data_IF_943462184572
#
_entry.id   IF_943462184572
#
_cell.length_a   1.000
_cell.length_b   1.000
_cell.length_c   1.000
_cell.angle_alpha   90.00
_cell.angle_beta   90.00
_cell.angle_gamma   90.00
#
_symmetry.space_group_name_H-M   'P 1'
#
loop_
_entity.id
_entity.type
_entity.pdbx_description
1 polymer ?
#
# COMPACT_ATOMS: atom_id res chain seq x y z
N UNK A 1 1.67 -21.99 -39.48
CA UNK A 1 0.90 -22.03 -38.67
C UNK A 1 1.45 -22.40 -37.57
N UNK A 2 2.72 -22.82 -37.30
CA UNK A 2 3.12 -22.88 -35.79
C UNK A 2 3.24 -22.13 -34.60
N UNK A 3 3.62 -21.29 -34.81
CA UNK A 3 3.61 -19.63 -34.21
C UNK A 3 2.64 -19.70 -33.03
N UNK A 4 1.54 -20.12 -33.40
CA UNK A 4 -0.02 -19.83 -32.75
C UNK A 4 -0.13 -21.33 -31.11
N UNK A 5 0.31 -22.21 -32.09
CA UNK A 5 0.54 -23.37 -31.75
C UNK A 5 1.24 -23.52 -30.06
N UNK A 6 3.01 -22.88 -30.41
CA UNK A 6 3.76 -22.92 -29.49
C UNK A 6 3.20 -21.81 -28.23
N UNK A 7 2.84 -20.57 -28.76
CA UNK A 7 2.44 -19.43 -27.81
C UNK A 7 1.28 -20.29 -27.12
N UNK A 8 0.31 -20.68 -27.64
CA UNK A 8 -1.15 -21.12 -26.43
C UNK A 8 -0.10 -22.18 -25.88
N UNK A 9 0.72 -23.20 -26.13
CA UNK A 9 1.58 -24.43 -24.67
C UNK A 9 2.10 -23.46 -23.86
N UNK A 10 2.15 -22.26 -24.08
CA UNK A 10 3.14 -21.42 -23.22
C UNK A 10 2.08 -20.95 -22.25
N UNK A 11 1.22 -20.47 -22.60
CA UNK A 11 0.25 -19.84 -21.92
C UNK A 11 -0.70 -20.97 -21.49
N UNK A 12 -0.87 -22.36 -21.59
CA UNK A 12 -1.62 -23.44 -21.08
C UNK A 12 -0.57 -23.42 -19.63
N UNK A 13 0.69 -24.00 -19.91
CA UNK A 13 1.95 -23.84 -18.65
C UNK A 13 2.02 -22.81 -17.90
N UNK A 14 1.64 -21.87 -18.42
CA UNK A 14 1.68 -20.67 -17.17
C UNK A 14 0.13 -20.63 -16.39
N UNK A 15 -0.60 -20.55 -17.01
CA UNK A 15 -2.15 -21.16 -16.05
C UNK A 15 -1.68 -22.38 -14.94
N UNK A 16 -1.19 -23.13 -15.09
CA UNK A 16 -0.95 -25.01 -14.75
C UNK A 16 -0.33 -24.26 -13.57
N UNK A 17 0.99 -23.29 -13.72
CA UNK A 17 1.80 -22.88 -12.60
C UNK A 17 1.51 -22.29 -11.87
N UNK A 18 0.23 -21.07 -12.18
CA UNK A 18 -0.25 -20.34 -11.34
C UNK A 18 -1.32 -20.95 -10.47
N UNK A 19 -2.16 -22.47 -11.10
CA UNK A 19 -3.12 -22.89 -10.24
C UNK A 19 -2.11 -23.58 -9.40
N UNK A 20 -1.36 -24.30 -9.69
CA UNK A 20 -0.56 -25.01 -9.08
C UNK A 20 0.16 -24.20 -7.72
N UNK A 21 0.13 -22.97 -7.55
CA UNK A 21 0.82 -21.96 -6.66
C UNK A 21 -0.28 -21.49 -5.75
N UNK A 22 -1.39 -21.48 -5.86
CA UNK A 22 -2.71 -20.95 -5.35
C UNK A 22 -3.41 -22.07 -4.55
N UNK A 23 -3.45 -23.58 -5.48
CA UNK A 23 -3.31 -24.67 -4.36
C UNK A 23 -2.58 -24.61 -3.60
N UNK A 24 -1.19 -24.56 -3.86
CA UNK A 24 -0.42 -25.17 -2.39
C UNK A 24 0.16 -23.53 -1.99
N UNK A 25 -0.67 -22.80 -1.57
CA UNK A 25 -1.29 -21.70 -0.94
C UNK A 25 -2.11 -21.90 0.11
N UNK A 26 -3.42 -22.43 -0.62
CA UNK A 26 -4.61 -22.93 0.40
C UNK A 26 -4.33 -24.57 0.95
N UNK A 27 -3.41 -25.09 0.52
CA UNK A 27 -3.09 -26.34 1.12
C UNK A 27 -2.18 -26.24 2.32
N UNK A 28 -1.45 -24.87 3.01
CA UNK A 28 -1.20 -24.19 3.66
C UNK A 28 -1.75 -23.70 5.32
N UNK A 29 -3.43 -23.64 4.86
CA UNK A 29 -3.68 -23.73 5.42
C UNK A 29 -4.57 -24.54 5.80
N UNK A 30 -4.90 -24.53 6.91
CA UNK A 30 -5.67 -25.78 7.49
C UNK A 30 -6.82 -26.30 7.52
N UNK A 31 -7.75 -25.45 7.84
CA UNK A 31 -9.43 -25.23 7.05
C UNK A 31 -9.38 -25.81 5.87
N UNK A 32 -10.80 -26.11 5.99
CA UNK A 32 -11.59 -26.98 4.46
C UNK A 32 -10.50 -28.15 3.34
N UNK A 33 -10.77 -29.11 3.97
CA UNK A 33 -11.01 -30.05 2.92
C UNK A 33 -11.94 -30.66 2.62
N UNK A 34 -12.61 -29.93 1.53
CA UNK A 34 -13.70 -30.91 0.49
C UNK A 34 -13.39 -30.42 -0.75
N UNK A 35 -13.09 -31.96 -1.50
CA UNK A 35 -12.99 -32.54 -2.49
C UNK A 35 -13.16 -31.37 -3.72
N UNK A 36 -11.99 -31.18 -4.18
CA UNK A 36 -11.56 -30.70 -5.67
C UNK A 36 -11.30 -31.85 -6.60
N UNK A 37 -12.65 -32.34 -7.25
CA UNK A 37 -12.51 -33.33 -8.59
C UNK A 37 -11.83 -32.81 -9.32
N UNK A 38 -10.61 -33.38 -9.36
CA UNK A 38 -9.56 -33.10 -10.65
C UNK A 38 -10.22 -33.75 -12.04
N UNK A 39 -10.81 -33.10 -12.71
CA UNK A 39 -11.35 -33.44 -14.23
C UNK A 39 -10.26 -32.92 -15.19
N UNK A 40 -9.16 -34.43 -15.12
CA UNK A 40 -8.31 -34.27 -15.85
C UNK A 40 -9.16 -34.55 -17.34
N UNK A 41 -9.14 -33.72 -18.35
CA UNK A 41 -9.65 -34.08 -19.83
C UNK A 41 -8.71 -33.73 -20.81
N UNK A 42 -8.37 -34.14 -21.51
CA UNK A 42 -7.32 -34.25 -22.77
C UNK A 42 -8.77 -34.50 -23.98
N UNK A 43 -9.25 -33.65 -25.05
CA UNK A 43 -8.88 -33.75 -26.17
C UNK A 43 -9.84 -32.92 -27.46
N UNK A 44 -8.87 -32.58 -28.41
CA UNK A 44 -9.45 -31.34 -29.57
C UNK A 44 -9.02 -30.42 -29.72
N UNK A 45 -8.61 -29.67 -31.21
CA UNK A 45 -8.45 -28.44 -31.56
C UNK A 45 -9.22 -27.17 -31.26
N UNK A 46 -10.50 -27.60 -31.21
CA UNK A 46 -12.02 -26.17 -30.48
C UNK A 46 -11.54 -26.66 -29.31
N UNK A 47 -11.23 -27.66 -28.33
CA UNK A 47 -11.42 -27.89 -27.03
C UNK A 47 -10.27 -27.17 -26.04
N UNK A 48 -8.86 -26.48 -26.87
CA UNK A 48 -8.04 -25.74 -26.50
C UNK A 48 -8.66 -24.42 -25.65
N UNK A 49 -9.58 -23.98 -26.14
CA UNK A 49 -9.68 -22.57 -25.89
C UNK A 49 -10.83 -22.86 -25.14
N UNK A 50 -12.07 -23.90 -24.92
CA UNK A 50 -12.66 -23.88 -23.61
C UNK A 50 -11.46 -24.44 -22.30
N UNK A 51 -10.68 -25.24 -22.91
CA UNK A 51 -9.94 -25.48 -21.20
C UNK A 51 -9.54 -24.39 -21.21
N UNK A 52 -8.79 -23.49 -21.86
CA UNK A 52 -8.10 -22.05 -21.11
C UNK A 52 -9.18 -21.52 -20.15
N UNK A 53 -10.14 -21.66 -20.62
CA UNK A 53 -11.38 -20.02 -20.40
C UNK A 53 -11.79 -21.14 -18.89
N UNK A 54 -12.24 -22.31 -18.29
CA UNK A 54 -12.19 -23.03 -17.32
C UNK A 54 -11.10 -23.20 -16.70
N UNK A 55 -10.10 -23.27 -17.34
CA UNK A 55 -8.76 -23.16 -16.46
C UNK A 55 -8.50 -21.64 -16.09
N UNK A 56 -8.82 -20.62 -16.47
CA UNK A 56 -8.94 -19.50 -15.94
C UNK A 56 -10.29 -18.96 -14.78
N UNK A 57 -11.16 -19.79 -15.22
CA UNK A 57 -12.11 -19.60 -14.40
C UNK A 57 -11.75 -20.15 -12.62
N UNK A 58 -11.28 -21.70 -12.93
CA UNK A 58 -11.02 -22.22 -11.67
C UNK A 58 -9.61 -21.63 -11.00
N UNK A 59 -8.75 -20.50 -11.92
CA UNK A 59 -7.54 -20.00 -11.26
C UNK A 59 -8.30 -18.47 -10.21
N UNK A 60 -9.36 -18.27 -11.06
CA UNK A 60 -10.02 -16.50 -10.28
C UNK A 60 -10.68 -17.24 -9.29
N UNK A 61 -11.88 -18.43 -8.79
CA UNK A 61 -12.34 -19.28 -8.04
C UNK A 61 -11.28 -19.35 -6.89
N UNK A 62 -10.46 -20.19 -6.92
CA UNK A 62 -8.59 -20.15 -6.24
C UNK A 62 -8.30 -18.92 -5.63
N UNK A 63 -8.02 -17.74 -6.26
CA UNK A 63 -7.24 -16.56 -6.19
C UNK A 63 -8.55 -15.75 -5.19
N UNK A 64 -10.36 -15.91 -5.52
CA UNK A 64 -10.90 -15.51 -4.26
C UNK A 64 -11.13 -15.68 -3.51
N UNK A 65 -10.83 -17.57 -2.98
CA UNK A 65 -10.51 -18.04 -2.16
C UNK A 65 -9.41 -18.02 -1.08
N UNK A 66 -8.21 -18.09 -1.59
CA UNK A 66 -7.05 -17.68 -0.97
C UNK A 66 -7.21 -16.35 -0.36
N UNK A 67 -7.60 -15.32 -1.24
CA UNK A 67 -7.98 -13.93 -0.65
C UNK A 67 -8.70 -13.99 0.51
N UNK A 68 -9.92 -14.24 0.57
CA UNK A 68 -10.79 -14.73 1.66
C UNK A 68 -10.43 -14.78 3.12
N UNK A 69 -9.84 -16.31 2.65
CA UNK A 69 -8.82 -17.08 3.62
C UNK A 69 -7.28 -15.85 4.17
N UNK A 70 -6.53 -15.51 3.47
CA UNK A 70 -5.88 -14.48 4.12
C UNK A 70 -6.67 -13.21 4.65
N UNK A 71 -7.65 -12.56 4.01
CA UNK A 71 -8.73 -11.65 5.08
C UNK A 71 -8.81 -11.98 6.13
N UNK A 72 -9.18 -13.41 6.74
CA UNK A 72 -10.09 -13.67 7.23
C UNK A 72 -8.36 -13.96 8.56
N UNK A 73 -7.33 -14.34 8.17
CA UNK A 73 -6.25 -14.81 9.00
C UNK A 73 -5.71 -13.50 9.04
N UNK A 74 -5.96 -12.10 8.51
CA UNK A 74 -5.10 -10.98 9.02
C UNK A 74 -6.24 -10.15 9.95
N UNK A 75 -7.28 -10.36 9.91
CA UNK A 75 -8.48 -9.94 10.74
C UNK A 75 -8.20 -10.45 12.52
N UNK A 76 -7.96 -11.64 12.33
CA UNK A 76 -8.14 -12.13 13.62
C UNK A 76 -6.43 -12.21 14.36
N UNK A 77 -5.12 -12.08 13.42
CA UNK A 77 -4.19 -11.32 14.16
C UNK A 77 -4.09 -9.87 14.50
N UNK A 78 -5.12 -9.70 13.76
CA UNK A 78 -5.31 -7.86 13.98
C UNK A 78 -6.05 -7.94 15.46
N UNK A 79 -6.76 -8.86 15.17
CA UNK A 79 -8.17 -8.59 16.63
C UNK A 79 -6.81 -8.92 17.86
N UNK A 80 -6.35 -10.37 17.62
CA UNK A 80 -5.60 -11.01 18.95
C UNK A 80 -4.17 -9.81 19.14
N UNK A 81 -3.85 -8.74 17.98
CA UNK A 81 -2.84 -7.48 19.11
C UNK A 81 -3.97 -6.50 19.50
N UNK A 82 -4.69 -5.97 18.84
CA UNK A 82 -5.48 -4.94 20.01
C UNK A 82 -6.01 -5.29 21.16
N UNK A 83 -6.28 -6.55 21.69
CA UNK A 83 -7.05 -7.13 22.64
C UNK A 83 -5.89 -7.03 23.47
N UNK A 84 -4.12 -7.90 22.95
CA UNK A 84 -3.28 -7.58 23.51
C UNK A 84 -2.89 -5.68 24.48
N UNK A 85 -2.79 -4.91 23.07
CA UNK A 85 -2.40 -3.62 23.53
C UNK A 85 -3.52 -3.40 24.83
N UNK A 86 -5.32 -3.63 24.58
CA UNK A 86 -5.60 -3.27 25.26
C UNK A 86 -5.39 -3.27 26.83
N UNK A 87 -4.82 -5.42 26.51
CA UNK A 87 -4.64 -5.42 28.51
C UNK A 87 -3.59 -4.47 28.99
N UNK A 88 -2.28 -4.80 27.95
CA UNK A 88 -1.06 -3.60 28.26
C UNK A 88 -1.62 -2.38 28.57
N UNK A 89 -2.75 -2.02 28.10
CA UNK A 89 -2.79 -0.33 28.25
C UNK A 89 -3.58 -0.26 30.11
N UNK A 90 -4.40 -1.50 29.67
CA UNK A 90 -5.05 -1.35 31.55
C UNK A 90 -3.91 -1.49 32.56
N UNK A 91 -3.14 -2.63 32.30
CA UNK A 91 -2.32 -3.12 32.80
C UNK A 91 -1.38 -1.32 33.33
N UNK A 92 -0.65 -0.90 32.56
CA UNK A 92 -0.15 0.29 32.74
C UNK A 92 -1.13 1.36 33.44
N UNK A 93 -2.46 1.90 33.01
CA UNK A 93 -2.99 2.42 33.73
C UNK A 93 -3.15 2.44 34.82
N UNK A 94 -2.89 1.06 35.52
CA UNK A 94 -3.24 0.23 37.07
C UNK A 94 -1.64 0.55 37.79
N UNK A 95 -0.43 0.45 37.10
CA UNK A 95 0.61 0.92 37.40
C UNK A 95 0.44 2.00 38.11
N UNK A 96 0.22 3.07 37.07
CA UNK A 96 0.57 4.63 36.75
C UNK A 96 -0.22 4.88 38.28
N UNK A 97 -1.76 4.19 38.31
CA UNK A 97 -2.46 5.33 39.82
C UNK A 97 -1.54 4.46 40.60
N UNK A 98 -1.22 3.51 40.32
CA UNK A 98 -0.51 2.49 42.35
C UNK A 98 1.09 3.37 42.12
N UNK A 99 1.95 4.03 41.47
CA UNK A 99 2.94 4.98 41.61
C UNK A 99 2.49 6.14 41.83
N UNK A 100 1.09 6.97 41.41
CA UNK A 100 0.45 8.33 42.29
C UNK A 100 0.31 8.08 43.84
N UNK A 101 -0.14 6.46 44.15
CA UNK A 101 -0.66 6.55 45.31
C UNK A 101 0.43 5.98 46.31
N UNK A 102 1.28 5.73 46.46
CA UNK A 102 3.08 5.49 46.67
C UNK A 102 3.24 6.82 46.59
N UNK A 103 3.37 7.68 45.44
CA UNK A 103 3.94 9.26 46.08
C UNK A 103 3.31 9.83 46.90
N UNK A 104 1.75 10.03 46.76
CA UNK A 104 1.37 10.33 47.76
C UNK A 104 1.26 10.07 48.93
N UNK A 105 1.65 8.76 49.40
CA UNK A 105 1.84 8.15 50.79
C UNK A 105 3.51 9.06 50.84
N UNK A 106 4.30 9.01 49.97
CA UNK A 106 5.76 8.95 50.60
C UNK A 106 5.29 10.39 50.56
N UNK A 107 4.52 11.30 50.22
CA UNK A 107 4.15 12.93 50.47
C UNK A 107 4.18 13.35 51.98
N UNK A 108 2.73 11.74 51.90
CA UNK A 108 2.28 12.08 53.53
C UNK A 108 3.40 11.86 54.71
N UNK A 109 4.15 10.41 53.83
CA UNK A 109 5.43 10.17 55.19
C UNK A 109 5.97 11.63 55.19
N UNK A 110 6.85 12.39 54.17
CA UNK A 110 7.48 13.00 54.46
C UNK A 110 6.68 14.23 54.91
N UNK A 111 5.78 14.80 54.82
CA UNK A 111 5.23 15.73 55.83
C UNK A 111 5.09 15.38 57.25
N UNK A 112 4.72 14.23 58.01
CA UNK A 112 4.65 13.99 58.70
C UNK A 112 5.71 14.03 59.79
N UNK A 113 6.88 13.26 58.82
CA UNK A 113 7.94 12.92 59.09
C UNK A 113 8.58 14.92 59.72
N UNK A 114 8.05 15.85 58.61
CA UNK A 114 9.03 17.11 59.00
C UNK A 114 7.99 17.93 60.05
N UNK A 115 6.85 17.59 60.37
CA UNK A 115 5.85 17.75 61.19
C UNK A 115 6.05 17.20 62.58
N UNK A 116 7.10 16.21 62.56
CA UNK A 116 7.44 15.52 64.28
C UNK A 116 8.52 15.75 64.59
N UNK A 117 9.58 16.63 63.50
CA UNK A 117 11.09 16.99 63.49
C UNK A 117 10.69 18.74 64.12
N UNK A 118 9.73 19.10 63.50
CA UNK A 118 9.27 21.03 64.14
C UNK A 118 9.14 20.92 64.79
N UNK A 119 7.89 19.82 65.72
CA UNK A 119 7.40 19.45 67.04
C UNK A 119 8.64 19.16 68.20
N UNK A 120 9.44 18.19 67.83
CA UNK A 120 10.69 18.50 68.44
C UNK A 120 11.57 19.40 68.52
N UNK A 121 11.51 20.05 67.41
CA UNK A 121 12.64 21.13 67.35
C UNK A 121 11.93 22.23 68.34
N UNK A 122 10.30 22.69 68.43
CA UNK A 122 9.52 23.30 69.26
C UNK A 122 9.80 23.04 70.86
N UNK A 123 9.76 21.41 71.11
CA UNK A 123 9.86 21.53 72.67
C UNK A 123 11.20 21.08 73.49
N UNK A 124 12.42 21.11 72.54
CA UNK A 124 13.68 21.21 73.33
C UNK A 124 14.51 22.31 73.15
N UNK A 125 14.90 22.91 74.50
CA UNK A 125 16.21 23.79 74.23
C UNK A 125 17.41 23.82 73.46
N UNK A 126 17.72 24.27 72.60
CA UNK A 126 18.94 24.68 72.03
C UNK A 126 20.44 23.69 72.98
N UNK A 127 20.53 22.41 72.73
CA UNK A 127 22.08 21.70 73.46
C UNK A 127 21.17 19.91 73.45
N UNK A 128 20.07 19.42 73.41
CA UNK A 128 19.71 18.34 73.64
C UNK A 128 19.30 17.53 72.19
N UNK A 129 20.78 17.15 70.98
CA UNK A 129 20.24 16.65 70.26
C UNK A 129 19.89 15.26 70.33
N UNK A 130 20.51 14.38 71.71
CA UNK A 130 19.90 13.01 71.95
C UNK A 130 18.51 12.39 72.11
N UNK A 131 18.06 13.65 72.56
CA UNK A 131 16.46 13.41 72.76
C UNK A 131 15.52 13.88 71.21
N UNK A 132 15.61 14.41 71.02
CA UNK A 132 14.97 14.08 69.30
C UNK A 132 15.16 12.78 68.31
N UNK A 133 16.28 12.68 68.68
CA UNK A 133 17.02 11.24 67.90
C UNK A 133 16.20 9.88 68.47
N UNK A 134 15.90 9.80 69.66
CA UNK A 134 15.09 8.82 70.31
C UNK A 134 13.62 8.75 70.20
N UNK A 135 13.34 10.45 70.07
CA UNK A 135 11.76 10.31 69.50
C UNK A 135 11.61 9.82 68.49
N UNK A 136 12.51 10.47 67.26
CA UNK A 136 12.19 9.93 66.28
C UNK A 136 12.32 8.30 65.90
N UNK A 137 13.56 8.01 66.55
CA UNK A 137 13.57 6.46 66.77
C UNK A 137 12.43 5.56 67.32
N UNK A 138 11.60 6.36 67.80
CA UNK A 138 10.56 5.81 69.07
C UNK A 138 9.37 5.66 67.73
N UNK A 139 9.15 6.87 67.20
CA UNK A 139 8.39 7.15 65.97
C UNK A 139 8.34 5.94 65.02
N UNK A 140 9.54 6.01 64.45
CA UNK A 140 10.17 4.84 63.77
C UNK A 140 9.59 3.33 63.80
N UNK A 141 10.11 2.73 65.21
CA UNK A 141 9.70 1.76 66.06
C UNK A 141 8.36 1.46 65.78
N UNK A 142 7.54 2.28 66.05
CA UNK A 142 6.13 2.05 66.10
C UNK A 142 5.42 2.37 64.88
N UNK A 143 6.09 3.31 63.62
CA UNK A 143 5.32 2.83 62.18
C UNK A 143 5.82 1.69 61.45
N UNK A 144 6.62 0.93 62.23
CA UNK A 144 7.24 -0.09 61.76
C UNK A 144 6.90 -1.38 62.09
N UNK A 145 6.65 -1.75 63.17
CA UNK A 145 5.88 -2.49 64.23
C UNK A 145 4.06 -2.12 63.38
N UNK A 146 3.42 -1.69 63.11
CA UNK A 146 1.86 -0.91 62.55
C UNK A 146 2.20 -1.57 61.23
N UNK A 147 3.49 -1.53 60.64
CA UNK A 147 3.38 -2.62 59.02
C UNK A 147 3.55 -4.25 59.18
N UNK A 148 3.65 -4.51 60.16
CA UNK A 148 4.09 -6.20 61.00
C UNK A 148 5.82 -6.19 60.71
N UNK A 149 6.80 -5.17 60.62
CA UNK A 149 8.09 -5.46 60.59
C UNK A 149 8.48 -5.28 62.37
N UNK A 150 8.36 -6.13 63.58
CA UNK A 150 8.71 -5.25 64.82
C UNK A 150 9.73 -6.76 65.01
N UNK A 151 11.16 -6.05 65.21
CA UNK A 151 12.58 -6.28 65.61
C UNK A 151 12.75 -6.72 67.11
N UNK A 152 12.98 -8.07 67.02
CA UNK A 152 12.68 -9.00 68.12
C UNK A 152 14.37 -8.52 68.86
N UNK A 153 14.39 -7.75 69.89
CA UNK A 153 15.56 -7.29 70.57
C UNK A 153 15.73 -7.45 71.95
N UNK A 154 14.12 -8.46 72.24
CA UNK A 154 14.07 -8.42 74.20
C UNK A 154 14.88 -9.62 74.72
N UNK A 155 16.32 -10.06 74.22
CA UNK A 155 17.16 -11.06 75.05
C UNK A 155 18.29 -11.44 75.56
N UNK A 156 19.13 -10.23 75.14
CA UNK A 156 20.07 -9.85 75.75
C UNK A 156 20.61 -8.93 77.05
N UNK A 157 19.65 -8.83 77.68
CA UNK A 157 19.89 -7.30 78.65
C UNK A 157 19.05 -8.09 79.87
N UNK A 158 19.78 -9.07 80.59
CA UNK A 158 19.67 -9.61 81.79
C UNK A 158 20.38 -9.54 82.66
N UNK A 159 21.29 -8.64 82.97
CA UNK A 159 21.76 -8.62 84.41
C UNK A 159 20.49 -8.87 85.57
N UNK A 160 20.82 -9.90 86.51
CA UNK A 160 20.24 -10.39 87.68
C UNK A 160 20.60 -9.05 88.58
N UNK A 161 19.44 -8.56 89.56
CA UNK A 161 19.28 -7.67 90.46
C UNK A 161 20.19 -8.85 91.47
N UNK A 162 20.53 -8.38 92.91
CA UNK A 162 20.44 -9.06 94.06
C UNK A 162 19.41 -9.50 94.96
N UNK A 163 18.99 -10.62 95.33
CA UNK A 163 17.78 -10.68 96.43
C UNK A 163 18.28 -10.54 97.56
N UNK A 164 17.06 -9.71 98.10
CA UNK A 164 17.27 -9.12 99.64
C UNK A 164 16.48 -10.80 100.69
N UNK A 165 17.13 -11.00 101.97
CA UNK A 165 16.57 -11.78 102.94
C UNK A 165 15.35 -12.42 102.86
N UNK A 166 15.12 -12.77 104.31
CA UNK A 166 15.64 -12.34 105.75
C UNK A 166 15.69 -13.64 107.11
N UNK A 167 16.19 -13.31 107.65
CA UNK A 167 15.72 -13.42 109.36
C UNK A 167 16.27 -14.51 109.58
N UNK A 168 16.17 -15.37 111.53
CA UNK A 168 16.14 -14.66 112.64
C UNK A 168 16.52 -15.55 113.63
N UNK A 169 17.11 -15.48 114.59
CA UNK A 169 16.95 -15.97 116.46
C UNK A 169 17.45 -17.29 116.50
N UNK A 170 18.27 -18.03 117.45
CA UNK A 170 18.07 -17.74 118.32
C UNK A 170 18.68 -17.66 119.40
N UNK A 171 19.20 -18.05 121.24
CA UNK A 171 20.51 -18.36 121.60
C UNK A 171 19.87 -19.44 122.76
N UNK A 172 21.10 -20.51 123.01
CA UNK A 172 21.08 -21.27 124.05
C UNK A 172 21.77 -21.93 124.55
N UNK A 173 22.71 -21.37 125.74
CA UNK A 173 23.26 -22.13 126.70
C UNK A 173 23.84 -23.33 126.64
N UNK A 174 25.27 -23.42 127.12
CA UNK A 174 26.34 -23.85 127.93
C UNK A 174 25.62 -25.90 128.30
N UNK A 175 26.41 -26.69 127.89
CA UNK A 175 26.83 -27.77 128.89
C UNK A 175 27.85 -29.00 128.09
N UNK A 176 29.04 -28.83 129.01
CA UNK A 176 30.41 -30.16 128.83
C UNK A 176 29.54 -31.48 128.73
N UNK A 177 30.22 -32.06 127.62
CA UNK A 177 30.61 -33.28 127.67
C UNK A 177 31.29 -34.40 126.57
N UNK A 178 32.22 -33.89 126.50
CA UNK A 178 33.59 -34.84 125.90
C UNK A 178 32.92 -35.72 124.68
N UNK A 179 34.00 -36.29 123.41
CA UNK A 179 33.88 -37.17 122.75
C UNK A 179 33.35 -38.34 122.34
N UNK A 180 32.14 -37.73 121.46
CA UNK A 180 31.60 -38.79 120.37
C UNK A 180 31.28 -37.27 118.74
N UNK A 181 32.36 -36.34 118.74
CA UNK A 181 31.57 -35.43 117.39
C UNK A 181 32.85 -36.03 116.24
N UNK A 182 33.86 -36.75 116.29
CA UNK A 182 34.28 -36.81 115.37
C UNK A 182 34.24 -37.88 114.47
N UNK A 183 32.86 -38.77 114.80
CA UNK A 183 32.36 -39.74 113.55
C UNK A 183 31.21 -39.12 113.07
N UNK A 184 30.42 -38.54 113.26
CA UNK A 184 29.81 -37.83 112.57
C UNK A 184 29.95 -36.36 111.58
N UNK A 185 31.04 -35.74 112.45
CA UNK A 185 31.43 -35.08 111.01
C UNK A 185 32.38 -35.55 110.34
N UNK A 186 33.03 -36.80 110.40
CA UNK A 186 33.63 -37.19 109.48
C UNK A 186 32.66 -37.85 108.22
N UNK A 187 31.81 -38.63 108.43
CA UNK A 187 30.57 -38.79 107.64
C UNK A 187 29.63 -38.04 107.16
N UNK A 188 29.33 -36.66 107.97
CA UNK A 188 28.95 -35.21 107.19
C UNK A 188 29.89 -34.91 106.11
N UNK A 189 31.09 -34.51 106.63
CA UNK A 189 31.97 -34.45 105.38
C UNK A 189 32.23 -35.46 104.23
N UNK A 190 32.30 -36.76 104.58
CA UNK A 190 32.32 -37.83 103.52
C UNK A 190 30.79 -37.40 102.22
N UNK A 191 29.90 -37.41 102.58
CA UNK A 191 28.52 -37.10 102.57
C UNK A 191 28.74 -35.71 101.14
N UNK A 192 29.17 -34.54 101.93
CA UNK A 192 29.28 -33.33 101.31
C UNK A 192 30.37 -33.45 100.20
N UNK A 193 31.39 -34.47 100.20
CA UNK A 193 31.90 -34.94 99.21
C UNK A 193 31.80 -35.13 98.14
N UNK A 194 30.87 -36.89 98.50
CA UNK A 194 29.86 -37.56 97.45
C UNK A 194 29.21 -36.51 96.50
N UNK A 195 28.27 -35.69 97.48
CA UNK A 195 27.29 -35.01 96.37
C UNK A 195 28.11 -33.75 95.62
N UNK A 196 29.07 -33.06 96.63
CA UNK A 196 30.10 -32.66 95.65
C UNK A 196 30.45 -33.39 94.00
N UNK A 197 31.21 -34.37 94.10
CA UNK A 197 31.38 -35.34 93.43
C UNK A 197 30.60 -36.13 92.46
N UNK A 198 29.23 -36.14 92.98
CA UNK A 198 27.89 -37.00 91.82
C UNK A 198 27.56 -35.33 91.35
N UNK A 199 27.93 -34.35 91.79
CA UNK A 199 27.34 -32.61 91.28
C UNK A 199 28.58 -32.59 90.19
N UNK A 200 29.89 -33.00 90.52
CA UNK A 200 31.03 -32.68 89.14
C UNK A 200 30.87 -33.35 88.36
N UNK A 201 30.65 -34.80 88.80
CA UNK A 201 30.21 -35.99 87.17
C UNK A 201 28.90 -35.69 86.41
N UNK A 202 28.01 -34.84 87.02
CA UNK A 202 26.49 -34.31 86.40
C UNK A 202 27.08 -33.75 85.23
N UNK A 203 27.91 -32.40 85.95
CA UNK A 203 28.60 -30.67 85.20
C UNK A 203 29.43 -31.41 84.09
N UNK A 204 30.28 -32.75 84.90
CA UNK A 204 31.18 -32.99 83.27
C UNK A 204 30.06 -34.07 82.45
N UNK A 205 28.98 -34.58 82.61
CA UNK A 205 28.37 -34.93 81.71
C UNK A 205 27.63 -34.16 80.92
N UNK A 206 26.95 -32.96 81.46
CA UNK A 206 26.26 -32.30 80.60
C UNK A 206 27.28 -31.72 79.69
N UNK A 207 28.45 -31.14 80.33
CA UNK A 207 29.27 -30.05 79.11
C UNK A 207 29.78 -30.91 77.93
N UNK A 208 29.98 -32.58 77.99
CA UNK A 208 29.84 -33.30 77.05
C UNK A 208 28.94 -33.54 76.24
N UNK A 209 27.73 -33.16 76.67
CA UNK A 209 26.81 -33.34 75.85
C UNK A 209 26.39 -32.51 75.16
N UNK A 210 26.49 -31.11 75.78
CA UNK A 210 26.50 -30.00 74.92
C UNK A 210 27.71 -29.32 74.13
N UNK A 211 28.79 -30.02 74.21
CA UNK A 211 30.17 -29.82 73.36
C UNK A 211 29.84 -31.05 72.17
N UNK A 212 28.91 -32.05 72.29
CA UNK A 212 28.81 -32.74 71.07
C UNK A 212 27.79 -32.40 70.19
N UNK A 213 26.38 -31.41 70.81
CA UNK A 213 25.80 -31.13 70.51
C UNK A 213 26.21 -29.49 69.67
N UNK A 214 27.07 -29.19 70.36
CA UNK A 214 28.25 -27.61 69.40
C UNK A 214 28.37 -28.30 68.77
N UNK A 215 29.33 -29.33 68.46
CA UNK A 215 30.02 -30.07 67.35
C UNK A 215 29.20 -30.24 65.89
N UNK A 216 28.15 -31.08 66.42
CA UNK A 216 26.68 -31.14 65.51
C UNK A 216 25.84 -30.58 64.85
N UNK A 217 26.13 -29.07 65.33
CA UNK A 217 25.60 -28.01 64.84
C UNK A 217 26.83 -27.09 63.88
N UNK A 218 27.83 -27.19 64.46
CA UNK A 218 29.21 -27.05 63.27
C UNK A 218 29.00 -27.61 62.07
N UNK A 219 29.17 -29.06 62.26
CA UNK A 219 28.98 -29.77 60.99
C UNK A 219 27.35 -29.74 60.02
N UNK A 220 26.24 -29.36 60.80
CA UNK A 220 25.08 -28.96 60.49
C UNK A 220 25.59 -27.39 59.25
N UNK A 221 25.68 -26.13 59.84
CA UNK A 221 26.21 -25.20 59.37
C UNK A 221 27.09 -25.41 58.19
N UNK A 222 28.36 -26.29 58.57
CA UNK A 222 29.10 -26.45 57.69
C UNK A 222 28.36 -27.00 56.04
N UNK A 223 27.18 -27.91 56.54
CA UNK A 223 26.96 -28.59 55.39
C UNK A 223 25.82 -27.44 54.10
N UNK A 224 24.93 -26.51 55.48
CA UNK A 224 24.27 -25.60 54.87
C UNK A 224 25.06 -24.66 53.77
N UNK A 225 26.72 -24.61 54.67
CA UNK A 225 27.71 -23.48 54.04
C UNK A 225 28.16 -24.14 52.66
N UNK A 226 28.11 -25.42 52.45
CA UNK A 226 28.53 -25.97 51.36
C UNK A 226 27.17 -26.32 50.37
N UNK A 227 26.43 -26.56 50.72
CA UNK A 227 25.18 -26.20 50.03
C UNK A 227 24.77 -25.12 49.20
N UNK A 228 24.94 -24.03 49.92
CA UNK A 228 24.92 -22.75 49.40
C UNK A 228 26.40 -21.96 48.49
N UNK A 229 26.90 -22.67 48.83
CA UNK A 229 28.59 -22.70 47.88
C UNK A 229 28.02 -23.38 46.56
N UNK A 230 27.80 -24.01 46.74
CA UNK A 230 27.23 -25.36 45.34
C UNK A 230 26.43 -24.43 44.39
N UNK A 231 25.35 -23.74 45.37
CA UNK A 231 24.00 -23.19 44.74
C UNK A 231 24.88 -21.69 43.76
N UNK A 232 25.74 -21.56 44.24
CA UNK A 232 26.26 -20.12 44.12
C UNK A 232 26.98 -19.94 42.59
N UNK A 233 28.14 -21.12 42.88
CA UNK A 233 28.89 -21.51 41.59
C UNK A 233 27.82 -21.76 40.33
N UNK A 234 26.54 -22.54 40.68
CA UNK A 234 25.64 -23.23 39.36
C UNK A 234 25.26 -21.62 38.97
N UNK A 235 24.46 -20.69 39.74
CA UNK A 235 24.20 -19.38 39.41
C UNK A 235 24.97 -18.58 38.98
N UNK A 236 26.50 -18.17 38.77
CA UNK A 236 27.32 -18.31 38.78
C UNK A 236 27.47 -18.18 37.08
N UNK A 237 27.77 -19.77 36.93
CA UNK A 237 27.62 -20.20 35.67
C UNK A 237 26.38 -20.42 34.17
N UNK A 238 25.92 -20.53 35.23
CA UNK A 238 24.06 -19.72 34.33
C UNK A 238 24.45 -18.26 33.64
N UNK A 239 24.57 -17.50 35.01
CA UNK A 239 24.94 -16.00 34.29
C UNK A 239 25.84 -15.68 33.42
N UNK A 240 27.01 -16.61 33.46
CA UNK A 240 27.71 -16.48 32.73
C UNK A 240 27.39 -16.89 31.22
N UNK A 241 27.00 -18.30 31.11
CA UNK A 241 26.34 -18.88 30.07
C UNK A 241 25.02 -17.67 29.36
N UNK A 242 24.45 -17.07 30.08
CA UNK A 242 23.48 -16.01 30.15
C UNK A 242 23.67 -14.45 29.06
N UNK A 243 24.69 -14.47 29.74
CA UNK A 243 25.63 -12.84 28.86
C UNK A 243 26.61 -13.30 27.75
N UNK A 244 26.99 -14.81 27.30
CA UNK A 244 27.70 -15.11 26.01
C UNK A 244 26.47 -15.43 25.20
N UNK A 245 25.12 -15.80 25.28
CA UNK A 245 24.16 -15.84 24.76
C UNK A 245 23.48 -14.14 24.31
N UNK A 246 23.59 -13.66 25.56
CA UNK A 246 23.33 -12.04 25.06
C UNK A 246 24.15 -11.49 23.78
N UNK A 247 25.79 -11.53 24.07
CA UNK A 247 26.65 -11.14 23.45
C UNK A 247 26.81 -11.46 21.70
N UNK A 248 26.21 -12.93 21.91
CA UNK A 248 26.46 -13.97 20.43
C UNK A 248 24.93 -12.74 19.63
N UNK A 249 24.08 -13.17 20.35
CA UNK A 249 22.73 -11.92 20.17
C UNK A 249 22.63 -10.54 19.47
N UNK A 250 23.31 -10.21 20.25
CA UNK A 250 23.50 -8.52 20.19
C UNK A 250 24.43 -8.44 18.58
N UNK A 251 25.61 -8.94 18.68
CA UNK A 251 26.33 -9.25 17.08
C UNK A 251 25.78 -9.48 16.16
N UNK A 252 24.62 -10.80 16.29
CA UNK A 252 23.71 -11.37 15.02
C UNK A 252 22.85 -10.07 15.03
N UNK A 253 22.23 -9.49 15.86
CA UNK A 253 21.14 -8.16 15.61
C UNK A 253 21.86 -7.30 14.73
N UNK A 254 23.50 -6.68 15.40
CA UNK A 254 23.88 -5.79 14.30
C UNK A 254 24.33 -6.24 13.30
N UNK A 255 24.68 -7.58 12.51
CA UNK A 255 24.97 -8.01 11.36
C UNK A 255 23.77 -7.83 10.67
N UNK A 256 22.34 -8.56 11.30
CA UNK A 256 21.26 -7.91 10.74
C UNK A 256 20.77 -6.76 10.18
N UNK A 257 21.43 -5.96 11.24
CA UNK A 257 20.60 -4.83 10.95
C UNK A 257 21.76 -3.94 9.79
N UNK A 258 22.90 -4.12 9.64
CA UNK A 258 23.39 -3.86 8.72
C UNK A 258 23.29 -4.73 7.30
N UNK A 259 22.20 -5.53 7.16
CA UNK A 259 21.97 -6.34 6.20
C UNK A 259 20.85 -5.93 5.46
N UNK A 260 20.11 -5.63 6.87
CA UNK A 260 18.55 -4.15 6.58
C UNK A 260 19.02 -3.09 6.01
N UNK A 261 20.17 -2.31 6.37
CA UNK A 261 20.70 -0.93 5.70
C UNK A 261 20.94 -1.04 4.64
N UNK A 262 21.54 -2.40 3.91
CA UNK A 262 22.04 -2.66 2.64
C UNK A 262 20.87 -2.67 1.58
N UNK A 263 20.14 -3.38 2.21
CA UNK A 263 19.03 -3.70 1.27
C UNK A 263 18.25 -2.44 1.53
N UNK A 264 18.14 -1.98 2.36
CA UNK A 264 17.24 -0.31 2.19
C UNK A 264 17.91 0.81 1.52
N UNK A 265 19.19 0.61 0.90
CA UNK A 265 20.00 1.65 0.27
C UNK A 265 19.65 0.92 -1.35
N UNK A 266 19.57 -0.33 -1.65
CA UNK A 266 19.15 -1.07 -2.65
C UNK A 266 17.59 -0.86 -3.04
N UNK A 267 16.77 -0.54 -1.79
CA UNK A 267 15.25 -1.04 -2.63
C UNK A 267 15.15 0.79 -2.29
N UNK A 268 16.12 1.44 -2.27
CA UNK A 268 16.49 2.92 -2.71
C UNK A 268 16.30 3.13 -4.23
N UNK A 269 17.75 3.06 -4.20
CA UNK A 269 18.10 2.91 -5.29
C UNK A 269 17.01 2.52 -6.93
N UNK A 270 16.38 1.28 -6.29
CA UNK A 270 15.48 0.61 -7.56
C UNK A 270 14.40 1.63 -7.48
N UNK A 271 13.91 2.22 -6.34
CA UNK A 271 12.91 3.33 -6.29
C UNK A 271 12.87 4.13 -7.26
N UNK A 272 14.50 5.09 -7.31
CA UNK A 272 14.76 6.38 -7.43
C UNK A 272 14.98 5.92 -9.39
N UNK A 273 15.54 4.83 -9.97
CA UNK A 273 15.57 4.35 -11.21
C UNK A 273 14.10 4.20 -11.79
N UNK A 274 13.17 3.15 -10.79
CA UNK A 274 11.69 3.57 -11.26
C UNK A 274 11.22 4.54 -12.08
N UNK A 275 11.54 5.50 -10.58
CA UNK A 275 10.80 7.03 -10.84
C UNK A 275 11.52 7.85 -11.92
N UNK A 276 12.94 7.22 -12.59
CA UNK A 276 12.68 7.75 -13.60
C UNK A 276 12.25 7.63 -15.07
N UNK A 277 12.48 6.26 -14.84
CA UNK A 277 11.53 5.64 -15.65
C UNK A 277 10.11 5.53 -15.93
N UNK A 278 9.56 6.04 -15.44
CA UNK A 278 8.15 6.87 -14.90
C UNK A 278 8.19 7.95 -15.68
N UNK A 279 9.32 8.60 -15.24
CA UNK A 279 9.30 10.15 -15.46
C UNK A 279 9.33 10.14 -17.03
N UNK A 280 10.47 9.05 -17.94
CA UNK A 280 10.78 8.94 -19.17
C UNK A 280 9.63 8.74 -20.02
N UNK A 281 8.91 7.71 -19.52
CA UNK A 281 7.59 6.97 -19.85
C UNK A 281 6.36 8.20 -20.07
N UNK A 282 6.27 8.94 -19.07
CA UNK A 282 5.59 10.15 -19.17
C UNK A 282 5.61 11.33 -19.97
N UNK A 283 7.23 11.79 -20.10
CA UNK A 283 7.92 12.34 -21.39
C UNK A 283 7.35 12.06 -22.82
N UNK A 284 7.49 10.56 -22.88
CA UNK A 284 7.65 10.07 -24.35
C UNK A 284 5.97 10.08 -24.58
N UNK A 285 5.23 9.68 -23.94
CA UNK A 285 3.58 9.61 -23.92
C UNK A 285 3.43 11.80 -24.01
N UNK A 286 3.89 12.62 -23.57
CA UNK A 286 3.47 13.58 -23.96
C UNK A 286 4.03 13.90 -25.46
N UNK A 287 4.83 13.57 -25.51
CA UNK A 287 5.40 13.99 -27.04
C UNK A 287 4.81 13.28 -28.35
N UNK A 288 4.41 12.01 -28.12
CA UNK A 288 3.61 10.77 -29.25
C UNK A 288 1.98 11.86 -28.49
N UNK A 289 1.39 12.30 -27.58
CA UNK A 289 0.22 12.77 -28.14
C UNK A 289 0.50 14.03 -28.50
N UNK A 290 1.44 14.70 -28.74
CA UNK A 290 1.40 16.04 -29.09
C UNK A 290 1.98 15.29 -30.67
N UNK A 291 2.66 14.60 -31.58
CA UNK A 291 2.50 14.31 -32.42
C UNK A 291 1.02 13.63 -32.81
N UNK A 292 0.16 12.74 -32.47
CA UNK A 292 -1.07 12.68 -32.97
C UNK A 292 -1.88 13.81 -32.66
N UNK A 293 -1.79 14.44 -32.31
CA UNK A 293 -2.59 15.93 -32.40
C UNK A 293 -2.20 16.57 -33.67
N UNK A 294 -1.07 16.66 -33.83
CA UNK A 294 -0.77 17.14 -35.51
C UNK A 294 -1.34 16.70 -36.14
N UNK A 295 -1.04 15.43 -36.57
CA UNK A 295 -1.19 14.59 -37.34
C UNK A 295 -2.96 14.25 -37.51
N UNK A 296 -3.48 14.83 -36.54
CA UNK A 296 -5.08 14.67 -36.52
C UNK A 296 -5.35 16.20 -37.01
N UNK A 297 -4.89 17.35 -36.95
CA UNK A 297 -4.76 18.78 -37.46
C UNK A 297 -4.47 18.31 -39.07
N UNK A 298 -3.23 17.49 -39.58
CA UNK A 298 -3.07 17.64 -41.02
C UNK A 298 -4.29 16.70 -41.40
N UNK A 299 -4.59 15.75 -41.29
CA UNK A 299 -5.73 14.68 -41.50
C UNK A 299 -7.29 15.59 -42.43
N UNK A 300 -7.55 16.18 -40.59
CA UNK A 300 -8.51 17.31 -40.88
C UNK A 300 -8.45 18.32 -42.20
N UNK A 301 -7.13 18.82 -42.91
CA UNK A 301 -6.89 19.84 -43.34
C UNK A 301 -7.48 18.85 -44.73
N UNK A 302 -6.72 18.28 -45.01
CA UNK A 302 -6.79 16.90 -45.91
C UNK A 302 -7.94 16.74 -46.05
N UNK A 303 -9.04 16.05 -45.44
CA UNK A 303 -10.35 15.90 -45.74
C UNK A 303 -10.78 16.91 -46.16
N UNK A 304 -10.95 18.38 -45.49
CA UNK A 304 -11.17 19.70 -46.02
C UNK A 304 -10.68 20.07 -47.29
N UNK A 305 -9.51 18.98 -48.01
CA UNK A 305 -8.95 19.92 -49.23
C UNK A 305 -10.02 18.77 -50.09
N UNK A 306 -10.20 17.53 -49.61
CA UNK A 306 -10.83 16.58 -50.56
C UNK A 306 -12.42 16.74 -50.60
N UNK A 307 -12.85 17.70 -49.94
CA UNK A 307 -13.91 17.81 -49.68
C UNK A 307 -14.09 19.05 -50.95
N UNK A 308 -13.34 19.95 -50.75
CA UNK A 308 -13.15 20.60 -51.57
C UNK A 308 -13.16 20.55 -53.32
N UNK A 309 -12.07 19.33 -53.18
CA UNK A 309 -12.01 18.57 -54.62
C UNK A 309 -13.01 17.60 -54.94
N UNK A 310 -13.77 17.21 -53.99
CA UNK A 310 -15.41 16.79 -54.57
C UNK A 310 -16.43 17.29 -55.26
N UNK A 311 -16.23 18.75 -54.38
CA UNK A 311 -17.68 19.86 -54.92
C UNK A 311 -17.11 20.52 -56.12
N UNK A 312 -16.05 20.50 -56.54
CA UNK A 312 -15.35 20.94 -57.63
C UNK A 312 -15.74 19.66 -58.61
N UNK A 313 -15.51 19.01 -58.54
CA UNK A 313 -16.01 17.62 -59.12
C UNK A 313 -17.22 17.45 -59.53
N UNK A 314 -18.33 17.46 -58.46
CA UNK A 314 -19.68 17.25 -59.03
C UNK A 314 -19.63 18.74 -59.90
N UNK A 315 -19.43 19.99 -59.63
CA UNK A 315 -19.92 20.91 -60.95
C UNK A 315 -19.39 20.35 -62.14
N UNK A 316 -18.44 19.62 -62.33
CA UNK A 316 -17.92 19.93 -63.54
C UNK A 316 -18.53 18.70 -64.09
N UNK A 317 -19.36 17.57 -62.85
CA UNK A 317 -19.97 16.56 -63.70
C UNK A 317 -21.35 17.06 -64.02
N UNK A 318 -21.89 17.99 -63.54
CA UNK A 318 -23.21 19.18 -63.51
C UNK A 318 -22.93 20.09 -65.36
N UNK A 319 -21.69 20.46 -65.25
CA UNK A 319 -21.37 21.45 -66.34
C UNK A 319 -21.26 20.07 -67.77
N UNK A 320 -20.41 19.16 -67.37
CA UNK A 320 -20.68 17.94 -68.60
C UNK A 320 -21.99 17.45 -69.08
N UNK A 321 -23.00 17.20 -67.91
CA UNK A 321 -24.63 16.89 -68.37
C UNK A 321 -25.03 17.73 -69.03
N UNK A 322 -24.91 19.05 -68.57
CA UNK A 322 -25.52 20.09 -69.01
C UNK A 322 -24.71 20.25 -71.10
N UNK A 323 -23.70 20.12 -70.88
CA UNK A 323 -23.11 20.53 -72.41
C UNK A 323 -23.14 19.58 -73.05
N UNK A 324 -23.39 18.40 -72.42
CA UNK A 324 -24.13 16.92 -73.26
C UNK A 324 -25.75 17.37 -74.47
N UNK A 325 -26.19 17.75 -72.48
CA UNK A 325 -28.04 17.65 -73.32
C UNK A 325 -27.88 19.42 -74.32
N UNK A 326 -26.72 20.32 -74.17
CA UNK A 326 -26.88 21.34 -74.89
C UNK A 326 -26.48 20.80 -76.98
N UNK A 327 -25.50 19.86 -76.47
CA UNK A 327 -24.93 19.12 -77.70
C UNK A 327 -25.76 18.31 -78.61
N UNK A 328 -26.87 17.80 -77.40
CA UNK A 328 -28.04 16.51 -77.96
C UNK A 328 -29.00 17.59 -78.73
N UNK A 329 -29.38 18.88 -78.21
CA UNK A 329 -30.35 19.95 -78.46
C UNK A 329 -29.69 20.22 -80.00
N UNK A 330 -28.37 20.97 -80.06
CA UNK A 330 -27.84 21.14 -81.15
C UNK A 330 -27.96 20.31 -82.52
N UNK A 331 -27.62 19.42 -82.12
CA UNK A 331 -27.61 17.85 -83.33
C UNK A 331 -28.98 17.74 -83.20
N UNK A 332 -30.19 17.76 -82.59
CA UNK A 332 -31.54 17.80 -83.77
C UNK A 332 -32.17 18.70 -83.86
N UNK A 333 -31.30 20.03 -83.90
CA UNK A 333 -31.50 21.53 -84.71
C UNK A 333 -30.77 21.46 -85.74
N UNK A 334 -29.69 20.86 -86.08
CA UNK A 334 -29.01 20.73 -87.12
C UNK A 334 -29.62 19.79 -88.35
N UNK A 335 -30.37 18.80 -87.35
CA UNK A 335 -31.31 17.21 -88.43
C UNK A 335 -32.40 18.24 -89.26
N UNK A 336 -33.00 18.97 -87.99
CA UNK A 336 -34.21 19.76 -88.29
C UNK A 336 -33.56 20.59 -89.44
N UNK A 337 -33.02 21.10 -89.51
CA UNK A 337 -32.53 22.29 -90.97
C UNK A 337 -31.67 21.27 -91.77
N UNK A 338 -31.23 20.08 -92.03
CA UNK A 338 -30.93 19.50 -93.18
C UNK A 338 -32.49 18.63 -93.65
N UNK A 339 -33.20 18.48 -92.41
CA UNK A 339 -34.78 17.77 -93.62
C UNK A 339 -35.32 19.23 -93.79
N UNK A 340 -35.39 20.48 -93.18
CA UNK A 340 -35.65 21.54 -94.09
C UNK A 340 -35.37 22.02 -95.90
N UNK A 341 -33.38 21.91 -95.39
CA UNK A 341 -33.09 22.09 -96.39
C UNK A 341 -33.40 21.03 -97.52
N UNK A 342 -32.97 20.02 -97.77
CA UNK A 342 -33.69 18.53 -98.51
C UNK A 342 -35.40 18.72 -99.12
N UNK A 343 -36.21 19.45 -98.04
CA UNK A 343 -37.51 19.84 -98.59
C UNK A 343 -37.63 20.64 -99.25
N UNK A 344 -37.12 21.57 -99.34
CA UNK A 344 -36.65 22.88 -99.78
C UNK A 344 -35.69 22.24 -101.38
N UNK A 345 -35.24 21.71 -101.51
CA UNK A 345 -34.56 21.70 -103.02
C UNK A 345 -35.13 20.54 -103.34
N UNK A 346 -35.83 19.82 -103.02
CA UNK A 346 -37.14 18.82 -103.66
C UNK A 346 -37.93 19.62 -104.51
N UNK A 347 -38.29 20.53 -103.83
CA UNK A 347 -39.01 22.17 -104.72
C UNK A 347 -38.53 22.74 -104.97
N UNK A 348 -37.52 22.96 -105.18
CA UNK A 348 -36.50 23.61 -106.58
C UNK A 348 -36.41 22.84 -107.60
N UNK A 349 -36.44 21.69 -107.47
CA UNK A 349 -36.22 20.68 -108.49
C UNK A 349 -37.28 20.50 -109.26
N UNK A 350 -38.54 20.66 -108.37
CA UNK A 350 -40.12 20.45 -108.77
C UNK A 350 -39.95 21.81 -109.75
N UNK A 351 -39.90 23.00 -109.51
CA UNK A 351 -40.11 24.26 -109.96
C UNK A 351 -39.11 24.30 -111.01
N UNK A 352 -38.30 23.23 -110.80
CA UNK A 352 -37.16 23.61 -112.10
C UNK A 352 -37.55 22.90 -113.17
N UNK A 353 -37.90 21.13 -112.93
CA UNK A 353 -38.68 20.89 -113.81
C UNK A 353 -39.90 20.76 -114.61
N UNK A 354 -40.69 21.95 -113.75
CA UNK A 354 -41.81 22.78 -114.27
C UNK A 354 -41.41 23.94 -115.25
N UNK A 355 -40.78 24.45 -115.25
CA UNK A 355 -39.76 25.46 -115.80
C UNK A 355 -39.29 24.58 -116.97
N UNK A 356 -38.75 23.78 -117.29
CA UNK A 356 -38.07 22.74 -118.45
C UNK A 356 -39.49 22.58 -119.07
N UNK A 357 -40.37 22.08 -118.58
CA UNK A 357 -41.86 22.04 -118.97
C UNK A 357 -42.83 23.05 -119.76
N UNK A 358 -42.70 24.00 -118.68
CA UNK A 358 -43.22 25.29 -119.35
C UNK A 358 -41.55 25.95 -120.92
N UNK A 359 -40.89 25.68 -121.07
CA UNK A 359 -39.99 25.88 -121.97
C UNK A 359 -39.87 25.09 -122.88
N UNK A 360 -40.23 23.73 -122.89
CA UNK A 360 -40.55 22.33 -123.87
C UNK A 360 -41.69 22.40 -124.48
N UNK A 361 -42.60 23.56 -123.83
CA UNK A 361 -44.50 23.61 -124.40
C UNK A 361 -44.68 25.11 -124.86
N UNK A 362 -43.68 26.21 -124.43
CA UNK A 362 -43.23 27.46 -124.76
C UNK A 362 -42.27 27.42 -126.33
N UNK A 363 -41.93 25.83 -126.58
CA UNK A 363 -41.41 26.16 -128.08
C UNK A 363 -42.33 24.83 -128.76
N UNK A 364 -43.10 25.22 -128.33
CA UNK A 364 -44.31 24.22 -129.50
C UNK A 364 -45.32 25.18 -129.98
N UNK A 365 -45.83 26.40 -128.88
CA UNK A 365 -46.89 27.25 -128.76
C UNK A 365 -45.97 28.49 -129.16
N UNK A 366 -45.96 29.01 -130.33
CA UNK A 366 -46.36 30.68 -130.97
C UNK A 366 -45.33 30.85 -131.27
N UNK A 367 -44.80 30.35 -132.42
CA UNK A 367 -43.93 31.49 -133.21
C UNK A 367 -45.24 32.57 -133.78
N UNK A 368 -46.30 32.98 -133.33
CA UNK A 368 -47.14 34.19 -133.62
C UNK A 368 -47.46 35.00 -132.31
N UNK A 369 -47.04 36.66 -132.42
CA UNK A 369 -47.61 37.80 -131.69
C UNK A 369 -46.65 38.29 -130.33
N UNK A 370 -45.54 38.98 -130.89
CA UNK A 370 -45.65 40.35 -130.38
C UNK A 370 -45.61 40.63 -128.88
N UNK A 371 -44.66 41.03 -128.13
CA UNK A 371 -44.66 42.24 -127.47
C UNK A 371 -44.21 41.81 -125.94
N UNK A 372 -43.19 42.58 -125.71
CA UNK A 372 -43.11 43.12 -124.30
C UNK A 372 -42.94 42.80 -123.24
N UNK A 373 -42.21 42.32 -122.65
CA UNK A 373 -42.11 41.87 -121.18
C UNK A 373 -40.35 42.37 -120.92
N UNK A 374 -40.40 43.17 -119.54
CA UNK A 374 -39.62 44.09 -119.05
C UNK A 374 -38.26 42.74 -118.86
N UNK A 375 -37.34 43.22 -118.91
CA UNK A 375 -36.03 43.19 -118.00
C UNK A 375 -36.45 43.38 -116.89
N UNK A 376 -36.83 43.45 -116.00
CA UNK A 376 -37.09 43.75 -114.72
C UNK A 376 -35.23 42.61 -114.16
N UNK A 377 -34.42 43.63 -114.28
CA UNK A 377 -33.15 43.45 -113.51
C UNK A 377 -33.49 43.37 -111.92
N UNK A 378 -33.55 41.99 -111.57
CA UNK A 378 -33.54 41.07 -110.37
C UNK A 378 -32.48 42.56 -108.87
N UNK A 379 -32.98 43.04 -108.03
CA UNK A 379 -32.28 44.35 -107.30
C UNK A 379 -31.53 42.97 -106.33
N UNK A 380 -30.19 42.67 -106.87
CA UNK A 380 -28.88 42.53 -106.11
C UNK A 380 -28.92 43.77 -105.29
N UNK A 381 -29.21 43.84 -103.75
CA UNK A 381 -29.10 45.25 -103.26
C UNK A 381 -29.24 44.62 -101.74
N UNK A 382 -28.59 44.51 -101.34
CA UNK A 382 -28.06 44.65 -99.73
C UNK A 382 -28.50 43.31 -99.27
N UNK A 383 -27.53 42.02 -99.30
CA UNK A 383 -27.27 41.17 -98.31
C UNK A 383 -25.77 41.45 -98.47
N UNK A 384 -25.68 42.16 -97.50
CA UNK A 384 -24.43 42.63 -97.13
C UNK A 384 -23.89 41.16 -96.32
N UNK A 385 -23.02 40.81 -97.02
CA UNK A 385 -22.25 39.48 -96.76
C UNK A 385 -21.09 39.93 -95.42
N UNK A 386 -21.50 39.68 -94.60
CA UNK A 386 -20.87 39.79 -93.44
C UNK A 386 -19.70 38.96 -93.73
N UNK A 387 -18.88 38.72 -94.08
CA UNK A 387 -17.15 38.57 -94.50
C UNK A 387 -16.78 37.94 -92.59
N UNK A 388 -17.15 36.90 -92.33
CA UNK A 388 -16.48 36.71 -91.14
C UNK A 388 -15.03 36.99 -91.32
N UNK A 389 -14.25 38.22 -91.22
CA UNK A 389 -13.18 38.45 -90.72
C UNK A 389 -13.26 39.31 -89.46
N UNK A 390 -13.07 38.88 -88.11
CA UNK A 390 -12.36 40.01 -87.49
C UNK A 390 -13.10 41.01 -86.73
N UNK A 391 -14.18 40.60 -85.88
CA UNK A 391 -15.11 41.52 -84.95
C UNK A 391 -16.05 41.00 -84.30
N UNK A 392 -16.21 39.83 -83.21
CA UNK A 392 -16.95 39.65 -82.31
C UNK A 392 -15.93 40.32 -81.17
N UNK A 393 -16.31 41.48 -80.91
CA UNK A 393 -15.83 42.23 -79.68
C UNK A 393 -17.01 43.33 -79.59
N UNK A 394 -17.59 43.35 -78.25
CA UNK A 394 -18.58 44.76 -77.85
C UNK A 394 -19.85 44.21 -77.96
N UNK A 395 -20.85 43.22 -77.23
CA UNK A 395 -22.08 43.13 -77.17
C UNK A 395 -22.82 43.71 -75.82
N UNK A 396 -21.59 43.70 -75.12
CA UNK A 396 -21.76 44.16 -73.84
C UNK A 396 -21.08 45.63 -73.27
N UNK A 397 -20.99 47.06 -73.93
CA UNK A 397 -20.53 47.64 -73.52
C UNK A 397 -21.54 48.95 -73.61
N UNK A 398 -22.33 49.78 -72.77
CA UNK A 398 -23.27 51.09 -72.93
C UNK A 398 -22.27 51.69 -73.85
N UNK A 399 -22.78 53.37 -74.50
CA UNK A 399 -22.00 53.84 -75.28
C UNK A 399 -21.18 54.83 -74.12
N UNK A 400 -20.69 54.71 -72.91
CA UNK A 400 -19.70 55.51 -72.14
C UNK A 400 -18.98 54.17 -71.94
N UNK A 401 -18.60 53.22 -72.52
CA UNK A 401 -17.11 52.30 -72.42
C UNK A 401 -17.00 51.42 -71.43
N UNK A 402 -17.96 51.32 -70.17
CA UNK A 402 -17.86 50.65 -68.79
C UNK A 402 -19.01 49.56 -68.77
N UNK A 403 -17.50 47.81 -68.80
CA UNK A 403 -18.16 46.69 -68.28
C UNK A 403 -18.87 46.57 -67.27
N UNK A 404 -20.40 45.71 -67.42
CA UNK A 404 -21.14 45.65 -65.86
C UNK A 404 -20.62 44.13 -65.27
N UNK A 405 -20.24 44.68 -64.20
CA UNK A 405 -19.60 44.03 -62.83
C UNK A 405 -20.20 42.27 -62.71
N UNK A 406 -19.89 41.34 -63.60
CA UNK A 406 -20.56 39.98 -63.07
C UNK A 406 -19.97 39.12 -63.98
N UNK A 407 -18.94 39.25 -64.22
CA UNK A 407 -17.72 37.88 -64.79
C UNK A 407 -16.16 38.84 -64.72
N UNK A 408 -15.61 38.85 -64.02
CA UNK A 408 -14.31 39.00 -63.44
C UNK A 408 -13.90 38.31 -62.44
N UNK A 409 -14.22 37.24 -62.20
CA UNK A 409 -13.65 35.94 -60.75
C UNK A 409 -13.12 35.13 -61.33
N UNK A 410 -12.78 34.86 -62.55
CA UNK A 410 -12.48 33.80 -63.33
C UNK A 410 -10.65 33.70 -64.17
N UNK A 411 -10.28 35.32 -63.67
CA UNK A 411 -8.60 35.04 -64.29
C UNK A 411 -8.02 35.83 -63.72
N UNK A 412 -7.68 35.26 -62.10
CA UNK A 412 -6.79 35.96 -61.04
C UNK A 412 -5.75 34.36 -60.82
N UNK A 413 -5.14 33.43 -61.11
CA UNK A 413 -3.90 32.48 -60.13
C UNK A 413 -3.69 31.49 -61.14
N UNK A 414 -2.06 32.54 -61.68
CA UNK A 414 -0.63 31.73 -61.98
C UNK A 414 0.17 33.07 -61.56
N UNK A 415 0.84 32.82 -59.86
CA UNK A 415 1.70 32.98 -59.68
C UNK A 415 1.54 32.59 -58.43
#
# INVERSE_FOLDING_TARGET
MDQSKVALQQVIGSLHSVHGILDNILGRVPDDRADRVRGRFCSGPNAELEFLALEANSIHELAKEVESVLSSARMETTQRKDDKCRLLESKLSSLMKENQELHNMLKVAITEKEAAEENCVRTLKPGDREQGRSAILQIAEKGLHKVGFGFIMEVISGEPASEDEPSTSDATTATSSNARDSEQEHVSLACIVENKMKSLHQEISDLRQAFDESRSDCDHFQRLAAERAQKIDKHEANIKDLEQRESFLILSVEDLTLEMKAEQQEATRWREACELEVGAGKSAIKELNQEITLLREELERVKKDLEAANSKLELKEKLATSAMAAQAAADACLKLADRRAAGLQQRIEELTRQMEQEDAHGTKDKASIQRRLRYICWPWQRLRVISSSSRARTWFVDQNGRLLPRTEALLQARI
#
